data_IF_667228550182
#
_entry.id   IF_667228550182
#
_cell.length_a   1.000
_cell.length_b   1.000
_cell.length_c   1.000
_cell.angle_alpha   90.00
_cell.angle_beta   90.00
_cell.angle_gamma   90.00
#
_symmetry.space_group_name_H-M   'P 1'
#
loop_
_entity.id
_entity.type
_entity.pdbx_description
1 polymer ?
#
# COMPACT_ATOMS: atom_id res chain seq x y z
N UNK A 1 -0.08 40.80 28.90
CA UNK A 1 1.32 40.47 28.80
C UNK A 1 0.59 38.41 28.83
N UNK A 2 0.90 37.74 27.42
CA UNK A 2 0.83 36.58 27.19
C UNK A 2 1.74 35.60 27.69
N UNK A 3 1.75 34.66 28.79
CA UNK A 3 2.27 33.93 29.52
C UNK A 3 3.60 33.15 28.69
N UNK A 4 4.19 33.10 29.06
CA UNK A 4 5.88 32.49 28.46
C UNK A 4 5.43 30.85 28.59
N UNK A 5 4.27 30.06 29.29
CA UNK A 5 3.82 29.31 29.30
C UNK A 5 3.05 28.35 28.65
N UNK A 6 2.50 29.14 27.29
CA UNK A 6 1.68 29.14 25.72
C UNK A 6 2.93 28.85 25.43
N UNK A 7 3.99 29.98 24.57
CA UNK A 7 4.90 29.44 23.70
C UNK A 7 5.28 28.07 24.13
N UNK A 8 5.63 27.70 25.22
CA UNK A 8 6.63 26.30 25.50
C UNK A 8 6.21 24.88 25.51
N UNK A 9 4.66 25.24 25.51
CA UNK A 9 3.62 23.82 25.40
C UNK A 9 3.54 23.95 23.70
N UNK A 10 3.70 25.56 22.88
CA UNK A 10 3.57 25.21 21.39
C UNK A 10 4.36 24.68 20.75
N UNK A 11 5.70 24.86 21.47
CA UNK A 11 7.06 24.24 20.63
C UNK A 11 7.19 23.25 20.84
N UNK A 12 6.69 22.57 22.72
CA UNK A 12 6.55 20.75 22.52
C UNK A 12 5.34 20.77 21.16
N UNK A 13 5.00 20.67 21.54
CA UNK A 13 3.41 20.19 20.36
C UNK A 13 4.38 20.28 18.93
N UNK A 14 4.75 21.28 18.51
CA UNK A 14 5.55 21.23 17.63
C UNK A 14 6.41 20.45 16.92
N UNK A 15 7.44 20.54 18.36
CA UNK A 15 8.22 19.28 17.89
C UNK A 15 7.69 17.94 17.71
N UNK A 16 6.28 17.56 18.81
CA UNK A 16 5.69 16.47 18.63
C UNK A 16 5.57 16.39 16.87
N UNK A 17 5.01 17.58 16.35
CA UNK A 17 4.73 17.40 15.22
C UNK A 17 5.49 17.31 14.16
N UNK A 18 6.77 17.00 14.37
CA UNK A 18 7.90 16.91 13.33
C UNK A 18 8.51 15.33 13.15
N UNK A 19 7.98 13.98 14.56
CA UNK A 19 8.13 12.71 14.59
C UNK A 19 7.95 11.92 13.76
N UNK A 20 8.71 11.00 13.28
CA UNK A 20 8.04 9.96 12.74
C UNK A 20 7.61 8.63 14.02
N UNK A 21 6.26 8.00 13.19
CA UNK A 21 5.94 7.08 14.16
C UNK A 21 5.38 6.54 13.34
N UNK A 22 5.17 5.15 14.05
CA UNK A 22 4.89 3.75 14.03
C UNK A 22 3.40 3.29 13.84
N UNK A 23 2.54 3.26 13.16
CA UNK A 23 1.33 2.78 13.00
C UNK A 23 0.78 1.86 13.08
N UNK A 24 0.33 1.00 13.67
CA UNK A 24 -0.13 -1.00 13.83
C UNK A 24 -1.45 -0.81 12.79
N UNK A 25 -1.55 -1.43 11.81
CA UNK A 25 -2.47 -1.82 10.41
C UNK A 25 -3.82 -3.05 11.83
N UNK A 26 -4.67 -2.37 11.57
CA UNK A 26 -5.49 -3.90 11.93
C UNK A 26 -5.74 -4.16 11.47
N UNK A 27 -6.24 -5.76 11.62
CA UNK A 27 -6.56 -6.92 10.12
C UNK A 27 -7.59 -6.69 9.73
N UNK A 28 -8.44 -6.24 9.86
CA UNK A 28 -9.53 -5.44 9.01
C UNK A 28 -9.49 -5.30 7.75
N UNK A 29 -8.22 -3.84 7.96
CA UNK A 29 -7.95 -2.68 7.19
C UNK A 29 -6.31 -3.77 6.35
N UNK A 30 -5.96 -4.73 6.77
CA UNK A 30 -4.74 -5.22 6.26
C UNK A 30 -4.92 -5.90 4.92
N UNK A 31 -3.81 -5.86 4.00
CA UNK A 31 -4.23 -6.69 3.16
C UNK A 31 -3.28 -7.88 3.42
N UNK A 32 -3.59 -9.15 2.68
CA UNK A 32 -2.86 -10.29 2.72
C UNK A 32 -1.35 -10.64 2.61
N UNK A 33 -0.61 -9.41 2.16
CA UNK A 33 0.58 -9.13 2.12
C UNK A 33 1.27 -7.99 2.84
N UNK A 34 0.01 -6.98 3.44
CA UNK A 34 0.44 -5.31 4.23
C UNK A 34 1.76 -5.63 5.21
N UNK A 35 2.21 -4.75 4.84
CA UNK A 35 3.05 -4.83 6.44
C UNK A 35 1.88 -4.30 7.60
N UNK A 36 2.34 -5.34 9.01
CA UNK A 36 1.83 -4.81 9.89
C UNK A 36 1.95 -3.52 10.20
N UNK A 37 2.79 -2.60 10.09
CA UNK A 37 3.02 -1.38 10.90
C UNK A 37 3.71 -0.52 9.34
N UNK A 38 2.59 0.57 9.40
CA UNK A 38 3.09 1.98 8.36
C UNK A 38 3.62 2.76 9.20
N UNK A 39 4.51 3.31 8.41
CA UNK A 39 5.49 4.59 8.85
C UNK A 39 4.66 5.56 8.54
N UNK A 40 4.36 6.49 9.33
CA UNK A 40 3.90 7.89 9.19
C UNK A 40 4.41 9.35 9.63
N UNK A 41 4.38 10.10 9.22
CA UNK A 41 4.89 11.88 10.08
C UNK A 41 3.79 12.36 10.93
N UNK A 42 3.36 12.79 12.41
CA UNK A 42 2.70 13.76 12.75
C UNK A 42 2.45 14.82 11.76
N UNK A 43 1.40 15.66 11.49
CA UNK A 43 1.36 17.12 10.37
C UNK A 43 0.70 17.99 11.71
N UNK A 44 -0.19 17.82 12.31
CA UNK A 44 -0.97 18.41 12.87
C UNK A 44 -1.59 17.76 14.50
N UNK A 45 -1.47 18.87 15.38
CA UNK A 45 -2.58 18.40 16.50
C UNK A 45 -3.67 19.07 17.18
N UNK A 46 -4.88 18.61 16.35
CA UNK A 46 -5.99 19.24 17.09
C UNK A 46 -6.03 19.80 18.23
N UNK A 47 -7.11 20.71 18.94
CA UNK A 47 -7.48 21.54 20.29
C UNK A 47 -7.50 20.49 21.19
N UNK A 48 -8.36 19.57 19.93
CA UNK A 48 -9.07 17.97 21.35
C UNK A 48 -7.89 17.26 22.03
N UNK A 49 -6.75 17.50 21.02
CA UNK A 49 -5.44 16.82 21.75
C UNK A 49 -5.27 15.22 20.18
N UNK A 50 -6.27 15.20 19.40
CA UNK A 50 -5.71 14.44 18.34
C UNK A 50 -4.63 14.39 17.27
N UNK A 51 -3.99 13.76 16.53
CA UNK A 51 -3.04 14.00 15.99
C UNK A 51 -4.02 13.51 14.61
N UNK A 52 -3.45 14.65 13.80
CA UNK A 52 -3.02 14.03 12.06
C UNK A 52 -1.46 13.61 11.49
N UNK A 53 -1.70 12.66 10.97
CA UNK A 53 -0.82 11.82 10.90
C UNK A 53 -0.99 11.87 9.03
N UNK A 54 0.34 12.08 8.34
CA UNK A 54 0.59 11.56 7.06
C UNK A 54 1.77 10.50 6.80
N UNK A 55 1.21 9.64 5.27
CA UNK A 55 2.33 8.64 4.60
C UNK A 55 2.89 9.12 3.49
N UNK A 56 3.73 8.34 3.20
CA UNK A 56 4.71 9.21 1.77
C UNK A 56 3.22 8.92 0.48
N UNK A 57 1.84 8.34 0.96
CA UNK A 57 0.84 7.79 -0.18
C UNK A 57 0.05 8.89 0.10
N UNK A 58 -0.43 9.91 0.81
CA UNK A 58 -0.86 11.15 1.13
C UNK A 58 -1.43 11.34 2.89
N UNK A 59 -2.17 12.04 3.49
CA UNK A 59 -2.67 12.36 4.57
C UNK A 59 -3.71 11.52 5.14
N UNK A 60 -3.61 11.24 6.05
CA UNK A 60 -4.59 10.17 6.83
C UNK A 60 -5.04 10.66 7.11
N UNK A 61 -6.81 10.13 6.64
CA UNK A 61 -8.34 10.94 7.04
C UNK A 61 -8.19 10.69 8.41
N UNK A 62 -8.13 9.69 9.04
CA UNK A 62 -8.77 9.31 10.62
C UNK A 62 -7.83 10.49 11.29
N UNK A 63 -8.10 10.65 12.72
CA UNK A 63 -7.27 11.80 13.45
C UNK A 63 -6.55 10.03 14.66
N UNK A 64 -5.87 10.06 15.10
CA UNK A 64 -5.14 9.20 15.86
C UNK A 64 -4.98 9.71 17.25
N UNK A 65 -4.86 9.04 18.63
CA UNK A 65 -5.00 8.93 19.93
C UNK A 65 -3.31 8.91 20.05
N UNK A 66 -2.80 9.18 21.33
CA UNK A 66 -1.23 8.86 20.98
C UNK A 66 -0.63 7.31 21.69
N UNK A 67 -1.98 6.76 22.02
CA UNK A 67 -1.61 5.73 22.16
C UNK A 67 -1.64 4.44 21.16
N UNK A 68 -2.13 5.08 20.01
CA UNK A 68 -2.30 4.52 18.97
C UNK A 68 -1.19 4.12 17.98
N UNK A 69 -0.31 4.96 18.04
CA UNK A 69 1.31 4.74 17.45
C UNK A 69 2.28 4.77 18.32
N UNK A 70 3.61 4.57 18.12
CA UNK A 70 4.86 4.30 18.92
C UNK A 70 5.37 5.30 17.67
N UNK A 71 6.24 6.13 18.61
CA UNK A 71 7.06 6.69 18.14
C UNK A 71 8.57 5.79 17.14
N UNK A 72 8.97 5.91 16.14
CA UNK A 72 10.28 5.53 15.59
C UNK A 72 11.52 5.62 15.91
N UNK A 73 12.30 5.26 15.96
CA UNK A 73 13.78 5.20 16.66
C UNK A 73 14.68 6.00 15.64
N UNK A 74 14.06 6.64 14.46
CA UNK A 74 14.79 7.31 13.36
C UNK A 74 13.42 7.78 12.35
N UNK A 75 14.18 9.25 11.87
CA UNK A 75 13.19 9.98 11.25
C UNK A 75 13.15 9.02 9.50
N UNK A 76 12.30 8.53 8.64
CA UNK A 76 11.91 8.03 7.56
C UNK A 76 11.20 8.82 6.29
N UNK A 77 10.57 9.77 7.08
CA UNK A 77 9.82 10.25 6.20
C UNK A 77 9.60 11.49 6.52
N UNK A 78 10.06 12.91 5.36
CA UNK A 78 10.35 13.76 5.76
C UNK A 78 8.41 14.68 5.75
N UNK A 79 8.50 15.70 6.22
CA UNK A 79 7.00 16.12 5.92
C UNK A 79 6.95 16.72 4.56
N UNK A 80 7.88 17.60 4.02
CA UNK A 80 8.01 18.11 2.74
C UNK A 80 7.31 17.28 1.81
N UNK A 81 7.72 16.05 2.04
CA UNK A 81 7.30 14.72 0.70
C UNK A 81 5.96 14.01 0.96
N UNK A 82 5.20 14.50 2.10
CA UNK A 82 3.81 14.20 1.82
C UNK A 82 2.83 14.75 1.13
N UNK A 83 1.97 13.79 0.33
CA UNK A 83 1.26 14.81 -0.51
C UNK A 83 0.27 14.96 0.57
N UNK A 84 -0.55 16.39 -0.24
CA UNK A 84 -2.04 16.47 0.60
C UNK A 84 -3.16 15.74 0.43
N UNK A 85 -3.00 14.92 -0.07
CA UNK A 85 -4.13 13.81 -0.70
C UNK A 85 -4.73 13.50 0.39
N UNK A 86 -5.74 13.28 0.83
CA UNK A 86 -6.53 12.33 1.85
C UNK A 86 -6.42 11.13 1.48
N UNK A 87 -5.70 10.35 2.37
CA UNK A 87 -5.96 8.27 2.01
C UNK A 87 -6.74 8.07 3.44
N UNK A 88 -7.03 7.01 2.68
CA UNK A 88 -7.46 5.78 3.67
C UNK A 88 -6.37 4.92 4.18
N UNK A 89 -6.19 4.66 5.80
CA UNK A 89 -5.48 3.32 6.50
C UNK A 89 -4.90 2.34 5.74
N UNK A 90 -6.15 1.83 4.99
CA UNK A 90 -6.56 0.46 4.61
C UNK A 90 -5.93 0.94 2.65
N UNK A 91 -5.61 2.11 2.11
CA UNK A 91 -5.42 2.25 0.91
C UNK A 91 -3.69 1.93 1.02
N UNK A 92 -3.18 3.10 1.98
CA UNK A 92 -1.76 3.25 2.29
C UNK A 92 -1.64 1.73 2.47
N UNK A 93 -1.76 1.42 3.43
CA UNK A 93 -1.13 -0.32 3.76
C UNK A 93 -0.93 -1.22 2.44
N UNK A 94 -2.07 -1.23 1.92
CA UNK A 94 -2.31 -2.01 0.01
C UNK A 94 -0.91 -1.14 -0.76
N UNK A 95 -0.89 -0.10 -0.59
CA UNK A 95 -0.24 0.42 -1.49
C UNK A 95 1.64 0.37 -0.95
N UNK A 96 1.67 0.41 0.04
CA UNK A 96 3.05 -0.26 0.64
C UNK A 96 3.23 -1.71 0.59
N UNK A 97 2.38 -2.19 0.52
CA UNK A 97 2.33 -4.12 0.31
C UNK A 97 3.17 -4.15 -1.24
N UNK A 98 3.28 -3.31 -1.91
CA UNK A 98 3.32 -3.59 -3.49
C UNK A 98 2.22 -4.57 -4.25
N UNK A 99 1.38 -4.97 -3.05
CA UNK A 99 0.11 -5.64 -3.53
C UNK A 99 -0.35 -5.92 -4.79
N UNK A 100 -0.36 -5.80 -5.94
CA UNK A 100 -1.68 -5.98 -6.78
C UNK A 100 -2.41 -7.18 -5.86
N UNK A 101 -3.67 -7.11 -5.22
CA UNK A 101 -4.13 -8.26 -4.95
C UNK A 101 -5.11 -9.43 -6.25
N UNK A 102 -4.76 -10.65 -6.20
CA UNK A 102 -5.45 -11.17 -7.38
C UNK A 102 -4.31 -10.89 -8.29
N UNK A 103 -3.82 -12.54 -9.40
CA UNK A 103 -3.71 -12.87 -10.55
C UNK A 103 -4.79 -12.46 -11.14
N UNK A 104 -4.84 -11.44 -12.14
CA UNK A 104 -5.69 -11.45 -13.39
C UNK A 104 -5.94 -12.50 -14.48
N UNK A 105 -7.50 -13.32 -13.90
CA UNK A 105 -7.88 -14.67 -14.27
C UNK A 105 -8.96 -13.73 -15.39
N UNK A 106 -8.64 -14.40 -17.06
CA UNK A 106 -9.50 -14.17 -17.83
C UNK A 106 -10.53 -15.62 -18.19
N UNK A 107 -11.74 -15.36 -18.12
CA UNK A 107 -12.94 -16.31 -18.14
C UNK A 107 -13.31 -16.87 -20.03
N UNK A 108 -11.90 -16.58 -20.57
CA UNK A 108 -11.70 -17.35 -22.51
C UNK A 108 -11.77 -18.80 -21.97
N UNK A 109 -12.78 -19.25 -22.39
CA UNK A 109 -13.22 -20.58 -23.11
C UNK A 109 -12.18 -21.28 -23.66
N UNK A 110 -12.02 -20.42 -24.96
CA UNK A 110 -10.76 -20.86 -25.61
C UNK A 110 -9.48 -19.67 -25.70
N UNK A 111 -8.90 -19.78 -26.94
CA UNK A 111 -7.54 -18.88 -27.03
C UNK A 111 -7.47 -17.25 -26.68
N UNK A 112 -7.07 -17.08 -26.13
CA UNK A 112 -7.24 -15.06 -25.61
C UNK A 112 -6.41 -14.35 -27.09
N UNK A 113 -7.48 -14.51 -28.20
CA UNK A 113 -6.91 -13.64 -29.34
C UNK A 113 -7.47 -11.86 -29.18
N UNK A 114 -8.19 -12.06 -28.91
CA UNK A 114 -8.67 -10.40 -28.62
C UNK A 114 -9.27 -9.86 -27.62
N UNK A 115 -8.80 -8.76 -27.65
CA UNK A 115 -9.60 -7.30 -26.60
C UNK A 115 -10.29 -7.99 -25.63
N UNK A 116 -11.03 -8.74 -25.80
CA UNK A 116 -12.31 -9.59 -25.50
C UNK A 116 -11.58 -9.88 -23.85
N UNK A 117 -10.57 -10.71 -24.05
CA UNK A 117 -9.36 -11.11 -23.17
C UNK A 117 -9.14 -10.17 -21.97
N UNK A 118 -9.44 -10.21 -20.65
CA UNK A 118 -8.53 -9.29 -19.85
C UNK A 118 -7.74 -8.94 -19.37
N UNK A 119 -6.73 -10.75 -19.65
CA UNK A 119 -5.30 -10.04 -19.65
C UNK A 119 -4.69 -9.05 -20.29
N UNK A 120 -5.41 -9.74 -22.11
CA UNK A 120 -4.81 -9.00 -22.99
C UNK A 120 -5.61 -7.47 -23.00
N UNK A 121 -6.43 -7.41 -22.79
CA UNK A 121 -7.05 -5.24 -22.60
C UNK A 121 -5.67 -4.77 -21.45
N UNK A 122 -5.15 -5.94 -20.52
CA UNK A 122 -4.45 -5.10 -19.24
C UNK A 122 -2.91 -5.13 -19.95
N UNK A 123 -2.55 -5.48 -21.26
CA UNK A 123 -1.32 -6.03 -21.80
C UNK A 123 -0.26 -7.17 -20.60
N UNK A 124 -0.78 -7.86 -19.77
CA UNK A 124 -0.54 -8.68 -19.44
C UNK A 124 -0.60 -10.34 -19.96
N UNK A 125 0.66 -11.27 -19.74
CA UNK A 125 0.50 -12.63 -20.09
C UNK A 125 -0.34 -13.48 -19.00
N UNK A 126 -0.60 -14.55 -19.89
CA UNK A 126 -1.54 -15.48 -19.61
C UNK A 126 -0.81 -16.61 -18.70
N UNK A 127 -1.55 -16.52 -17.31
CA UNK A 127 -0.66 -17.90 -16.60
C UNK A 127 -1.56 -19.13 -16.83
N UNK A 128 -0.98 -19.79 -16.24
CA UNK A 128 -1.31 -21.63 -16.05
C UNK A 128 -3.13 -21.41 -15.95
N UNK A 129 -3.25 -20.55 -15.04
CA UNK A 129 -4.90 -20.99 -14.28
C UNK A 129 -5.56 -19.87 -14.86
N UNK A 130 -5.09 -19.25 -16.48
CA UNK A 130 -6.70 -18.73 -17.36
C UNK A 130 -6.70 -19.87 -18.02
N UNK A 131 -6.47 -21.03 -18.34
CA UNK A 131 -6.16 -22.35 -19.35
C UNK A 131 -6.14 -23.28 -18.50
N UNK A 132 -7.09 -24.13 -18.42
CA UNK A 132 -6.86 -25.86 -17.87
C UNK A 132 -6.35 -26.11 -18.97
N UNK A 133 -5.16 -26.43 -18.98
CA UNK A 133 -4.22 -27.03 -20.23
C UNK A 133 -4.53 -27.27 -21.53
N UNK A 134 -4.65 -26.06 -21.70
CA UNK A 134 -4.92 -25.85 -23.04
C UNK A 134 -3.92 -24.90 -23.67
N UNK A 135 -2.67 -24.96 -24.38
CA UNK A 135 -1.68 -24.22 -25.09
C UNK A 135 -2.42 -22.84 -25.49
N UNK A 136 -2.00 -21.69 -25.18
CA UNK A 136 -2.22 -20.55 -25.67
C UNK A 136 -1.16 -20.55 -27.12
N UNK A 137 -2.01 -20.08 -28.40
CA UNK A 137 -1.06 -19.48 -29.34
C UNK A 137 -0.79 -18.19 -29.11
N UNK A 138 -0.32 -17.75 -28.29
CA UNK A 138 0.18 -16.32 -28.85
C UNK A 138 1.47 -16.39 -28.68
N UNK A 139 1.96 -15.87 -29.67
CA UNK A 139 4.07 -15.32 -29.61
C UNK A 139 4.53 -14.78 -28.58
N UNK A 140 3.85 -14.52 -27.57
CA UNK A 140 4.04 -13.99 -26.32
C UNK A 140 3.90 -14.68 -24.53
N UNK A 141 3.35 -15.88 -24.99
CA UNK A 141 3.19 -16.57 -23.75
C UNK A 141 4.58 -17.41 -23.53
N UNK A 142 4.98 -17.28 -22.28
CA UNK A 142 6.70 -18.27 -22.28
C UNK A 142 6.06 -19.59 -21.71
N UNK A 143 4.91 -20.04 -21.58
CA UNK A 143 4.16 -21.13 -21.32
C UNK A 143 4.96 -21.74 -22.84
N UNK A 144 4.65 -21.71 -23.65
CA UNK A 144 5.10 -22.16 -25.62
C UNK A 144 6.36 -22.47 -25.09
N UNK A 145 7.49 -22.49 -24.19
CA UNK A 145 8.89 -22.89 -24.85
C UNK A 145 9.55 -23.89 -23.81
N UNK A 146 8.72 -24.43 -22.87
CA UNK A 146 9.10 -25.50 -21.86
C UNK A 146 9.05 -26.81 -22.79
N UNK A 147 10.13 -27.22 -23.19
CA UNK A 147 10.01 -29.34 -24.04
C UNK A 147 9.53 -29.72 -22.81
N UNK A 148 8.46 -30.47 -23.06
CA UNK A 148 8.23 -31.37 -22.12
C UNK A 148 9.61 -32.52 -22.21
N UNK A 149 10.26 -32.39 -20.70
CA UNK A 149 11.43 -33.54 -20.33
C UNK A 149 10.67 -34.77 -20.54
N UNK A 150 11.12 -35.26 -21.18
CA UNK A 150 10.76 -37.21 -21.16
C UNK A 150 11.55 -37.52 -20.02
N UNK A 151 10.56 -37.90 -19.21
CA UNK A 151 10.85 -38.99 -18.10
C UNK A 151 11.29 -40.30 -19.15
N UNK A 152 12.24 -40.77 -18.97
CA UNK A 152 12.88 -41.83 -19.84
C UNK A 152 12.79 -43.06 -18.56
N UNK A 153 12.26 -43.82 -18.75
CA UNK A 153 12.25 -44.84 -17.82
C UNK A 153 12.37 -46.11 -18.26
#
# INVERSE_FOLDING_TARGET
>A
MLSAGKLTKEIDKVIKALLTVILRVPDVDRGRLALRNELAVVLNINDSGLYQLGTKDGTLQSLYCRNEFTLADSDFIDISSVPSTSVFLRTTSRLASGSKQGFIQCNCKRYCIDKKCACRAKTVVCNSKCHNHSSCKISRCRYADTPKAQVII
#
